data_IF_464165131214
#
_entry.id   IF_464165131214
#
_cell.length_a   1.000
_cell.length_b   1.000
_cell.length_c   1.000
_cell.angle_alpha   90.00
_cell.angle_beta   90.00
_cell.angle_gamma   90.00
#
_symmetry.space_group_name_H-M   'P 1'
#
loop_
_entity.id
_entity.type
_entity.pdbx_description
1 polymer ?
#
# COMPACT_ATOMS: atom_id res chain seq x y z
N UNK A 1 18.58 -28.37 -32.18
CA UNK A 1 16.90 -28.14 -31.79
C UNK A 1 16.27 -27.48 -32.52
N UNK A 2 15.02 -27.85 -32.95
CA UNK A 2 14.17 -27.09 -34.40
C UNK A 2 14.27 -25.81 -33.57
N UNK A 3 13.58 -24.62 -34.38
CA UNK A 3 12.83 -23.31 -33.61
C UNK A 3 11.36 -24.26 -33.27
N UNK A 4 10.83 -24.82 -33.50
CA UNK A 4 9.60 -25.61 -33.49
C UNK A 4 9.40 -26.52 -31.88
N UNK A 5 10.69 -27.31 -31.59
CA UNK A 5 10.72 -27.85 -30.51
C UNK A 5 11.14 -26.81 -29.67
N UNK A 6 11.48 -25.82 -29.73
CA UNK A 6 11.59 -24.71 -28.66
C UNK A 6 10.22 -23.81 -28.66
N UNK A 7 9.68 -23.79 -29.40
CA UNK A 7 8.35 -23.25 -28.97
C UNK A 7 7.41 -24.13 -28.33
N UNK A 8 7.30 -25.43 -28.94
CA UNK A 8 6.65 -26.16 -27.88
C UNK A 8 6.57 -26.59 -26.18
N UNK A 9 8.42 -26.12 -26.20
CA UNK A 9 8.81 -26.69 -24.77
C UNK A 9 8.24 -25.17 -24.29
N UNK A 10 8.41 -24.21 -24.46
CA UNK A 10 7.74 -23.28 -24.30
C UNK A 10 6.30 -22.73 -23.75
N UNK A 11 5.37 -23.22 -24.96
CA UNK A 11 3.82 -23.06 -24.79
C UNK A 11 3.14 -24.04 -24.10
N UNK A 12 3.77 -25.11 -24.05
CA UNK A 12 3.32 -26.18 -23.12
C UNK A 12 3.15 -26.09 -21.66
N UNK A 13 4.30 -25.56 -20.91
CA UNK A 13 4.37 -24.90 -19.51
C UNK A 13 3.40 -23.64 -19.43
N UNK A 14 3.09 -22.91 -20.40
CA UNK A 14 1.98 -21.91 -20.46
C UNK A 14 0.83 -22.33 -20.46
N UNK A 15 0.50 -23.16 -21.38
CA UNK A 15 -0.87 -23.93 -21.46
C UNK A 15 -0.92 -24.06 -20.10
N UNK A 16 -0.35 -25.43 -19.60
CA UNK A 16 -0.40 -26.35 -18.42
C UNK A 16 -0.60 -25.03 -17.02
N UNK A 17 0.20 -23.98 -17.30
CA UNK A 17 -0.29 -23.15 -16.27
C UNK A 17 -1.86 -22.29 -16.46
N UNK A 18 -1.95 -22.13 -17.50
CA UNK A 18 -3.35 -21.44 -17.71
C UNK A 18 -4.40 -22.13 -17.58
N UNK A 19 -4.12 -23.54 -17.95
CA UNK A 19 -5.34 -24.67 -17.44
C UNK A 19 -5.48 -24.57 -16.24
N UNK A 20 -4.55 -24.48 -15.43
CA UNK A 20 -4.48 -25.06 -13.98
C UNK A 20 -4.95 -23.81 -13.35
N UNK A 21 -4.79 -22.55 -13.55
CA UNK A 21 -4.90 -21.17 -13.14
C UNK A 21 -6.85 -20.79 -13.73
N UNK A 22 -6.80 -21.14 -14.47
CA UNK A 22 -8.84 -21.84 -14.97
C UNK A 22 -9.52 -23.03 -13.96
N UNK A 23 -9.29 -24.19 -14.11
CA UNK A 23 -9.51 -24.97 -13.07
C UNK A 23 -9.45 -24.50 -11.65
N UNK A 24 -8.75 -24.06 -11.17
CA UNK A 24 -8.43 -22.99 -9.95
C UNK A 24 -9.92 -22.56 -9.68
N UNK A 25 -9.50 -21.65 -10.49
CA UNK A 25 -11.40 -20.16 -10.69
C UNK A 25 -11.87 -21.00 -10.84
N UNK A 26 -12.35 -21.76 -11.52
CA UNK A 26 -13.44 -23.11 -11.81
C UNK A 26 -14.20 -23.54 -10.25
N UNK A 27 -13.33 -23.75 -9.62
CA UNK A 27 -13.33 -24.12 -8.52
C UNK A 27 -13.53 -23.61 -7.15
N UNK A 28 -12.93 -22.18 -7.49
CA UNK A 28 -13.44 -21.41 -6.78
C UNK A 28 -14.79 -20.79 -6.70
N UNK A 29 -15.16 -20.45 -8.00
CA UNK A 29 -16.64 -20.30 -8.16
C UNK A 29 -17.75 -21.33 -7.91
N UNK A 30 -17.38 -22.28 -8.03
CA UNK A 30 -18.53 -23.24 -7.96
C UNK A 30 -18.80 -23.62 -6.59
N UNK A 31 -17.75 -23.61 -5.52
CA UNK A 31 -17.46 -23.49 -4.17
C UNK A 31 -17.91 -22.31 -3.57
N UNK A 32 -17.62 -21.04 -3.73
CA UNK A 32 -18.83 -19.79 -3.57
C UNK A 32 -20.19 -19.67 -3.96
N UNK A 33 -20.23 -20.24 -5.22
CA UNK A 33 -22.18 -20.39 -5.64
C UNK A 33 -22.86 -21.59 -4.66
N UNK A 34 -22.15 -22.90 -4.35
CA UNK A 34 -22.87 -23.83 -3.37
C UNK A 34 -23.09 -23.36 -2.37
N UNK A 35 -21.77 -22.20 -1.85
CA UNK A 35 -22.14 -21.77 -0.48
C UNK A 35 -23.10 -20.67 -0.40
N UNK A 36 -23.43 -19.53 -1.68
CA UNK A 36 -24.35 -19.16 -1.41
C UNK A 36 -25.88 -19.75 -1.75
N UNK A 37 -26.02 -20.97 -2.67
CA UNK A 37 -26.89 -21.92 -2.59
C UNK A 37 -27.82 -22.19 -1.36
N UNK A 38 -26.71 -22.95 -0.90
CA UNK A 38 -26.92 -23.84 0.63
C UNK A 38 -27.62 -22.07 1.65
N UNK A 39 -27.14 -21.52 1.86
CA UNK A 39 -27.81 -20.09 2.63
C UNK A 39 -28.30 -19.08 1.73
N UNK A 40 -28.93 -19.75 1.28
CA UNK A 40 -30.30 -19.11 0.32
C UNK A 40 -30.35 -17.57 -0.34
N UNK A 41 -29.07 -17.64 -0.38
CA UNK A 41 -28.42 -15.97 -0.89
C UNK A 41 -28.74 -15.47 -2.35
N UNK A 42 -28.81 -14.39 -2.36
CA UNK A 42 -29.33 -13.72 -3.95
C UNK A 42 -28.07 -13.17 -4.02
N UNK A 43 -27.70 -13.26 -5.46
CA UNK A 43 -26.61 -12.26 -6.25
C UNK A 43 -26.93 -11.08 -6.33
N UNK A 44 -25.74 -10.05 -5.83
CA UNK A 44 -26.15 -8.94 -6.00
C UNK A 44 -26.05 -7.98 -7.58
N UNK A 45 -26.65 -7.13 -7.66
CA UNK A 45 -26.85 -6.27 -9.16
C UNK A 45 -25.26 -6.64 -9.33
N UNK A 46 -25.26 -7.30 -10.56
CA UNK A 46 -24.00 -6.23 -11.37
C UNK A 46 -23.53 -5.18 -12.04
N UNK A 47 -22.69 -4.80 -11.80
CA UNK A 47 -21.93 -3.22 -12.85
C UNK A 47 -22.11 -3.81 -14.04
N UNK A 48 -22.10 -2.56 -15.15
CA UNK A 48 -23.07 -2.57 -15.88
C UNK A 48 -21.45 -2.93 -17.32
N UNK A 49 -21.16 -3.82 -17.90
CA UNK A 49 -20.00 -3.74 -18.70
C UNK A 49 -20.31 -4.13 -19.88
N UNK A 50 -19.68 -3.28 -20.72
CA UNK A 50 -19.37 -3.47 -22.23
C UNK A 50 -18.72 -4.35 -22.76
N UNK A 51 -18.02 -4.59 -22.42
CA UNK A 51 -16.99 -6.17 -23.03
C UNK A 51 -16.95 -7.34 -22.05
N UNK A 52 -16.42 -8.23 -22.43
CA UNK A 52 -16.62 -9.75 -21.74
C UNK A 52 -15.95 -9.70 -20.74
N UNK A 53 -16.11 -9.88 -19.68
CA UNK A 53 -15.55 -10.24 -18.02
C UNK A 53 -15.09 -9.03 -17.83
N UNK A 54 -16.02 -7.96 -18.24
CA UNK A 54 -15.60 -6.60 -16.98
C UNK A 54 -13.88 -6.20 -17.59
N UNK A 55 -13.72 -6.14 -18.72
CA UNK A 55 -12.44 -5.80 -19.12
C UNK A 55 -12.80 -4.16 -19.54
N UNK A 56 -13.51 -3.45 -19.78
CA UNK A 56 -13.71 -2.29 -19.77
C UNK A 56 -13.11 -1.83 -18.47
N UNK A 57 -14.00 -2.72 -17.15
CA UNK A 57 -13.83 -1.93 -16.23
C UNK A 57 -11.94 -1.48 -15.31
N UNK A 58 -11.47 -2.79 -15.83
CA UNK A 58 -9.93 -2.70 -15.97
C UNK A 58 -9.40 -1.36 -16.73
N UNK A 59 -9.74 -1.03 -17.92
CA UNK A 59 -9.00 0.04 -18.70
C UNK A 59 -9.77 1.16 -18.31
N UNK A 60 -10.68 1.25 -17.73
CA UNK A 60 -11.41 2.39 -16.96
C UNK A 60 -10.64 2.74 -15.69
N UNK A 61 -10.29 1.97 -14.50
CA UNK A 61 -9.67 2.24 -13.66
C UNK A 61 -8.17 2.67 -13.96
N UNK A 62 -7.97 2.33 -14.91
CA UNK A 62 -6.19 2.55 -15.77
C UNK A 62 -6.22 4.06 -15.94
N UNK A 63 -7.39 4.04 -16.86
CA UNK A 63 -7.33 5.39 -17.86
C UNK A 63 -7.74 6.52 -16.84
N UNK A 64 -8.88 6.78 -15.95
CA UNK A 64 -9.24 7.35 -15.31
C UNK A 64 -7.87 7.82 -14.07
N UNK A 65 -7.35 7.15 -13.87
CA UNK A 65 -5.85 7.16 -12.84
C UNK A 65 -4.66 7.69 -13.47
N UNK A 66 -4.30 7.48 -14.99
CA UNK A 66 -3.26 8.48 -15.63
C UNK A 66 -3.84 9.56 -15.77
N UNK A 67 -5.53 10.08 -16.00
CA UNK A 67 -5.95 11.54 -15.93
C UNK A 67 -6.04 12.04 -14.49
N UNK A 68 -5.68 11.41 -13.61
CA UNK A 68 -5.69 11.87 -12.10
C UNK A 68 -6.95 11.88 -11.47
N UNK A 69 -8.45 10.94 -12.04
CA UNK A 69 -9.89 10.98 -12.14
C UNK A 69 -10.54 10.04 -11.32
N UNK A 70 -9.36 9.38 -10.92
CA UNK A 70 -9.78 7.72 -10.33
C UNK A 70 -10.36 7.63 -9.14
N UNK A 71 -10.37 8.93 -8.48
CA UNK A 71 -11.39 9.14 -6.94
C UNK A 71 -12.73 9.48 -7.94
N UNK A 72 -12.67 10.47 -8.35
CA UNK A 72 -14.14 10.74 -8.98
C UNK A 72 -14.34 9.31 -10.14
N UNK A 73 -13.99 9.08 -10.86
CA UNK A 73 -14.60 7.46 -11.26
C UNK A 73 -15.15 7.04 -10.45
N UNK A 74 -14.72 6.62 -8.81
CA UNK A 74 -14.45 4.88 -7.70
C UNK A 74 -16.26 6.03 -7.38
N UNK A 75 -15.62 7.26 -6.97
CA UNK A 75 -17.15 7.71 -5.87
C UNK A 75 -18.59 7.98 -7.12
N UNK A 76 -18.62 8.46 -8.59
CA UNK A 76 -19.45 8.29 -9.79
C UNK A 76 -20.01 6.95 -9.83
N UNK A 77 -19.14 5.28 -9.75
CA UNK A 77 -19.57 4.17 -9.80
C UNK A 77 -20.27 3.97 -8.20
N UNK A 78 -20.03 4.43 -7.27
CA UNK A 78 -20.68 4.49 -6.12
C UNK A 78 -22.04 5.07 -5.84
N UNK A 79 -22.19 6.30 -6.23
CA UNK A 79 -23.14 6.97 -6.76
C UNK A 79 -24.08 6.59 -7.19
N UNK A 80 -23.88 6.19 -8.67
CA UNK A 80 -24.75 5.24 -9.80
C UNK A 80 -25.03 4.36 -8.90
N UNK A 81 -25.07 3.73 -7.76
CA UNK A 81 -25.55 1.94 -7.17
C UNK A 81 -26.24 2.52 -6.09
N UNK A 82 -26.16 3.54 -5.46
CA UNK A 82 -26.67 4.26 -4.26
C UNK A 82 -27.57 5.35 -4.86
N UNK A 83 -28.97 4.97 -3.58
CA UNK A 83 -28.95 4.20 -2.30
C UNK A 83 -29.62 3.03 -2.57
N UNK A 84 -29.92 2.15 -3.37
CA UNK A 84 -30.77 1.02 -3.59
C UNK A 84 -29.81 -0.18 -3.80
N UNK A 85 -28.19 0.12 -3.98
CA UNK A 85 -27.71 -1.48 -4.60
C UNK A 85 -26.08 -0.65 -3.32
N UNK A 86 -26.59 -1.21 -1.92
CA UNK A 86 -25.88 -1.34 -1.28
C UNK A 86 -25.02 -2.37 -0.86
N UNK A 87 -24.86 -3.15 -1.77
CA UNK A 87 -23.60 -4.28 -2.20
C UNK A 87 -23.93 -4.58 -3.95
N UNK A 88 -22.76 -4.01 -4.64
CA UNK A 88 -22.41 -4.58 -5.94
C UNK A 88 -21.72 -5.58 -6.54
N UNK A 89 -21.97 -6.60 -7.28
CA UNK A 89 -20.87 -6.93 -7.87
C UNK A 89 -20.46 -6.66 -9.49
N UNK A 90 -18.89 -6.97 -9.66
CA UNK A 90 -18.37 -7.25 -11.01
C UNK A 90 -17.45 -8.09 -11.50
N UNK A 91 -18.11 -8.98 -12.18
CA UNK A 91 -17.17 -10.00 -12.77
C UNK A 91 -15.67 -9.61 -13.74
N UNK A 92 -14.87 -9.61 -13.12
CA UNK A 92 -13.51 -9.87 -13.42
C UNK A 92 -13.31 -11.30 -14.22
N UNK A 93 -12.45 -11.47 -15.07
CA UNK A 93 -12.07 -12.63 -15.70
C UNK A 93 -11.14 -13.24 -14.14
N UNK A 94 -11.75 -13.86 -13.36
CA UNK A 94 -11.27 -14.94 -11.99
C UNK A 94 -12.72 -14.57 -11.08
N UNK A 95 -12.41 -14.07 -9.76
CA UNK A 95 -13.37 -14.26 -8.87
C UNK A 95 -14.21 -12.85 -8.89
N UNK A 96 -15.24 -13.24 -8.02
CA UNK A 96 -16.69 -12.34 -8.02
C UNK A 96 -15.86 -11.45 -7.32
N UNK A 97 -15.34 -9.79 -7.69
CA UNK A 97 -15.62 -8.51 -6.70
C UNK A 97 -16.53 -7.92 -6.08
N UNK A 98 -16.07 -7.70 -4.87
CA UNK A 98 -17.30 -6.96 -4.41
C UNK A 98 -17.51 -5.66 -3.89
N UNK A 99 -18.68 -4.53 -4.40
CA UNK A 99 -18.13 -2.96 -4.15
C UNK A 99 -19.50 -3.26 -2.42
N UNK A 100 -19.14 -3.28 -1.21
CA UNK A 100 -20.00 -3.14 -0.29
C UNK A 100 -19.92 -1.61 0.23
N UNK A 101 -21.17 -0.67 0.13
CA UNK A 101 -21.07 0.23 0.94
C UNK A 101 -21.76 0.79 2.20
N UNK A 102 -23.12 -0.35 2.22
CA UNK A 102 -23.75 -0.06 3.64
C UNK A 102 -22.97 -0.42 4.73
N UNK A 103 -23.53 0.24 5.81
CA UNK A 103 -22.30 0.55 6.87
C UNK A 103 -22.31 -1.04 8.24
N UNK A 104 -23.61 -1.55 8.00
CA UNK A 104 -24.17 -2.41 8.39
C UNK A 104 -23.18 -3.81 7.80
N UNK A 105 -23.13 -3.67 6.40
CA UNK A 105 -22.16 -4.57 5.90
C UNK A 105 -20.82 -4.55 6.02
N UNK A 106 -20.31 -3.41 5.80
CA UNK A 106 -18.85 -3.10 6.06
C UNK A 106 -18.36 -3.56 7.38
N UNK A 107 -19.73 -3.07 8.95
CA UNK A 107 -19.07 -3.60 10.09
C UNK A 107 -19.16 -5.31 9.92
N UNK A 108 -19.80 -5.73 9.39
CA UNK A 108 -20.14 -7.70 9.30
C UNK A 108 -18.56 -8.05 8.55
N UNK A 109 -18.22 -7.21 7.19
CA UNK A 109 -17.00 -7.93 7.35
C UNK A 109 -16.10 -7.45 8.04
N UNK A 110 -15.75 -6.35 8.47
CA UNK A 110 -14.44 -5.50 9.29
C UNK A 110 -14.36 -5.72 10.81
N UNK A 111 -15.49 -6.12 11.45
CA UNK A 111 -15.90 -6.42 12.88
C UNK A 111 -16.57 -7.82 13.10
N UNK A 112 -17.96 -8.07 13.20
CA UNK A 112 -18.80 -8.98 13.23
C UNK A 112 -18.19 -10.33 13.00
N UNK A 113 -18.28 -10.86 11.88
CA UNK A 113 -17.45 -11.66 10.97
C UNK A 113 -16.15 -11.55 10.36
N UNK A 114 -15.36 -11.42 11.01
CA UNK A 114 -14.18 -10.28 10.73
C UNK A 114 -13.14 -12.06 10.06
N UNK A 115 -13.14 -13.41 10.88
CA UNK A 115 -12.75 -14.23 10.99
C UNK A 115 -13.25 -14.64 9.42
N UNK A 116 -14.25 -15.25 8.89
CA UNK A 116 -14.91 -15.65 7.78
C UNK A 116 -14.27 -14.94 6.57
N UNK A 117 -13.71 -13.24 6.86
CA UNK A 117 -12.96 -12.60 5.25
C UNK A 117 -11.80 -12.58 5.91
N UNK A 118 -10.94 -12.49 4.11
CA UNK A 118 -9.97 -12.55 4.09
C UNK A 118 -9.17 -11.85 3.21
N UNK A 119 -7.80 -11.67 3.03
CA UNK A 119 -6.82 -10.48 2.16
C UNK A 119 -7.09 -11.36 0.90
N UNK A 120 -7.19 -12.53 0.63
CA UNK A 120 -7.68 -12.82 -0.61
C UNK A 120 -5.97 -12.97 -1.75
N UNK A 121 -6.04 -12.07 -2.91
CA UNK A 121 -5.13 -11.73 -3.63
C UNK A 121 -4.08 -10.70 -3.09
N UNK A 122 -4.63 -10.03 -1.84
CA UNK A 122 -3.27 -9.21 -1.44
C UNK A 122 -2.29 -9.71 -1.20
N UNK A 123 -1.71 -10.71 -0.42
CA UNK A 123 -0.24 -11.44 -0.30
C UNK A 123 0.38 -11.68 -1.39
N UNK A 124 -0.34 -11.84 -2.25
CA UNK A 124 0.43 -12.02 -3.50
C UNK A 124 0.61 -10.65 -4.22
N UNK A 125 -0.01 -9.76 -4.14
CA UNK A 125 0.30 -8.38 -5.35
C UNK A 125 1.37 -7.92 -4.18
N UNK A 126 1.47 -7.82 -3.14
CA UNK A 126 2.60 -6.92 -2.15
C UNK A 126 3.18 -7.89 -1.96
N UNK A 127 3.68 -9.24 -1.72
CA UNK A 127 4.59 -9.81 -1.87
C UNK A 127 6.49 -9.65 -1.86
N UNK A 128 6.14 -9.24 -3.62
CA UNK A 128 7.44 -8.59 -3.99
C UNK A 128 8.20 -7.55 -3.53
N UNK A 129 7.57 -6.56 -3.32
CA UNK A 129 7.53 -5.75 -2.44
C UNK A 129 8.02 -5.53 -1.15
N UNK A 130 6.75 -6.01 -0.35
CA UNK A 130 6.45 -5.94 1.25
C UNK A 130 7.16 -7.56 1.62
N UNK A 131 6.77 -8.33 1.39
CA UNK A 131 7.20 -9.90 1.90
C UNK A 131 5.89 -10.28 2.85
N UNK A 132 6.39 -10.91 3.75
CA UNK A 132 5.44 -11.48 4.93
C UNK A 132 5.69 -10.55 6.05
N UNK A 133 4.52 -9.51 6.08
CA UNK A 133 4.64 -8.81 7.49
C UNK A 133 2.80 -8.52 7.55
N UNK A 134 2.65 -7.50 8.57
CA UNK A 134 0.86 -7.09 8.87
C UNK A 134 -0.04 -6.63 7.90
N UNK A 135 0.64 -6.54 6.39
CA UNK A 135 -0.39 -6.30 5.13
C UNK A 135 -0.48 -7.50 4.48
N UNK A 136 0.17 -8.71 4.75
CA UNK A 136 0.30 -9.78 4.32
C UNK A 136 -0.12 -10.95 4.57
N UNK A 137 0.19 -11.22 6.13
CA UNK A 137 -0.44 -12.40 6.75
C UNK A 137 -2.12 -11.92 7.02
N UNK A 138 -2.71 -13.05 7.69
CA UNK A 138 -3.70 -13.36 8.38
C UNK A 138 -3.74 -14.23 9.47
N UNK A 139 -4.52 -14.40 10.23
CA UNK A 139 -4.83 -15.38 11.25
C UNK A 139 -4.10 -15.03 12.44
N UNK A 140 -3.08 -16.22 12.98
CA UNK A 140 -2.15 -16.34 13.97
C UNK A 140 -0.97 -15.14 13.87
N UNK A 141 -0.36 -15.51 12.52
CA UNK A 141 0.38 -15.00 12.10
C UNK A 141 0.72 -13.14 12.22
N UNK A 142 -0.61 -12.79 11.62
CA UNK A 142 -1.13 -11.66 11.54
C UNK A 142 -1.44 -11.00 13.30
N UNK A 143 -2.06 -11.45 13.63
CA UNK A 143 -2.13 -11.04 15.50
C UNK A 143 -1.14 -11.44 15.62
N UNK A 144 0.42 -11.61 15.80
CA UNK A 144 1.54 -11.55 15.99
C UNK A 144 2.39 -10.49 16.02
N UNK A 145 2.42 -10.27 14.45
CA UNK A 145 2.73 -9.06 13.74
C UNK A 145 2.10 -7.78 14.34
N UNK A 146 0.74 -7.06 14.88
CA UNK A 146 -0.19 -6.41 14.99
C UNK A 146 0.06 -6.39 16.94
N UNK A 147 0.36 -7.55 17.50
CA UNK A 147 0.84 -7.19 19.16
C UNK A 147 2.29 -7.09 19.05
N UNK A 148 3.31 -7.58 18.19
CA UNK A 148 4.11 -6.78 18.09
C UNK A 148 4.39 -4.83 17.64
N UNK A 149 3.95 -5.06 16.73
CA UNK A 149 4.05 -3.57 16.49
C UNK A 149 3.14 -2.14 17.95
N UNK A 150 1.63 -3.47 18.05
CA UNK A 150 1.05 -2.25 19.17
C UNK A 150 2.30 -1.63 20.01
N UNK A 151 2.63 -2.84 20.61
CA UNK A 151 3.63 -2.13 21.90
C UNK A 151 4.55 -1.35 21.80
N UNK A 152 5.21 -1.39 20.11
CA UNK A 152 6.31 -0.29 20.05
C UNK A 152 5.73 0.70 19.77
N UNK A 153 4.67 0.92 19.28
CA UNK A 153 3.50 2.55 19.38
C UNK A 153 3.57 3.01 19.74
N UNK A 154 2.77 2.13 21.27
CA UNK A 154 2.50 2.63 22.48
C UNK A 154 3.79 3.74 22.96
N UNK A 155 4.90 2.78 22.83
CA UNK A 155 6.61 3.42 23.82
C UNK A 155 6.79 4.60 22.91
N UNK A 156 6.48 4.95 21.44
CA UNK A 156 6.82 5.66 20.54
C UNK A 156 5.76 6.99 21.08
N UNK A 157 4.81 7.00 21.39
CA UNK A 157 4.06 7.60 21.49
C UNK A 157 4.17 8.20 23.30
N UNK A 158 4.73 7.49 24.04
CA UNK A 158 5.54 8.61 24.93
C UNK A 158 6.34 9.41 25.05
N UNK A 159 7.09 9.03 23.61
CA UNK A 159 8.57 9.81 23.50
C UNK A 159 8.17 11.35 22.98
N UNK A 160 9.27 11.99 23.76
CA UNK A 160 9.45 13.85 23.34
C UNK A 160 9.37 14.26 22.21
N UNK A 161 8.80 15.14 21.52
CA UNK A 161 8.30 15.81 20.53
C UNK A 161 9.32 15.77 19.48
N UNK A 162 10.40 16.29 20.61
CA UNK A 162 12.02 16.85 19.73
C UNK A 162 12.36 15.92 18.86
N UNK A 163 12.34 14.44 18.75
CA UNK A 163 12.27 14.19 17.29
C UNK A 163 11.68 14.40 16.05
N UNK A 164 10.91 15.43 16.14
CA UNK A 164 10.33 15.84 14.99
C UNK A 164 11.43 17.21 14.75
N UNK A 165 11.47 17.94 14.99
CA UNK A 165 12.20 19.27 15.05
C UNK A 165 13.17 19.26 14.13
N UNK A 166 14.33 18.44 13.98
CA UNK A 166 15.05 18.49 12.78
C UNK A 166 14.39 18.16 11.59
N UNK A 167 13.43 17.10 11.48
CA UNK A 167 12.80 17.02 9.90
C UNK A 167 11.70 18.48 10.01
N UNK A 168 11.17 18.83 10.81
CA UNK A 168 10.06 19.94 10.70
C UNK A 168 11.30 21.39 9.97
N UNK A 169 12.60 21.73 10.52
CA UNK A 169 13.43 22.29 10.60
C UNK A 169 13.97 22.22 9.01
N UNK A 170 14.72 21.32 9.28
CA UNK A 170 14.92 20.58 7.06
C UNK A 170 13.33 21.11 6.29
N UNK A 171 12.41 20.61 6.66
CA UNK A 171 11.36 21.04 5.75
C UNK A 171 11.21 22.98 5.70
N UNK A 172 11.12 23.29 6.74
CA UNK A 172 11.13 24.80 6.56
C UNK A 172 11.78 25.43 5.87
N UNK A 173 13.48 25.14 5.66
CA UNK A 173 14.71 25.65 5.16
C UNK A 173 14.51 25.01 3.61
N UNK A 174 13.33 24.64 3.40
CA UNK A 174 13.32 23.98 1.72
C UNK A 174 12.24 25.24 1.11
N UNK A 175 11.12 25.71 2.14
CA UNK A 175 10.15 26.69 2.08
C UNK A 175 10.86 28.20 1.13
N UNK A 176 10.83 28.74 0.24
CA UNK A 176 11.00 30.08 -0.01
C UNK A 176 10.00 31.01 0.59
N UNK A 177 10.48 32.08 1.03
CA UNK A 177 10.42 33.07 1.70
C UNK A 177 9.38 34.06 0.99
N UNK A 178 9.27 33.55 0.06
CA UNK A 178 7.88 33.96 -0.92
C UNK A 178 7.55 32.91 -1.98
N UNK A 179 6.28 32.99 -2.89
CA UNK A 179 5.91 32.43 -3.74
C UNK A 179 4.62 31.26 -3.98
N UNK A 180 4.62 30.45 -4.72
CA UNK A 180 3.75 29.55 -4.51
C UNK A 180 4.47 28.01 -4.67
N UNK A 181 4.71 27.40 -3.63
CA UNK A 181 4.94 26.47 -3.29
C UNK A 181 3.75 24.82 -3.59
N UNK A 182 4.40 24.05 -4.29
CA UNK A 182 4.13 22.46 -4.08
C UNK A 182 4.23 21.86 -2.56
N UNK A 183 3.76 21.98 -1.59
CA UNK A 183 3.54 20.71 -0.53
C UNK A 183 3.63 19.53 -0.54
N UNK A 184 2.89 18.93 -1.24
CA UNK A 184 2.72 17.17 -1.31
C UNK A 184 4.02 16.88 -1.60
N UNK A 185 4.71 17.01 -2.15
CA UNK A 185 6.20 16.38 -2.53
C UNK A 185 7.25 16.74 -1.39
N UNK A 186 7.23 17.61 -0.60
CA UNK A 186 8.10 17.73 0.34
C UNK A 186 7.18 17.47 1.68
N UNK A 187 6.27 17.02 1.63
CA UNK A 187 5.50 16.12 2.66
C UNK A 187 5.74 14.69 2.42
N UNK A 188 6.00 13.95 1.20
CA UNK A 188 6.45 12.50 1.07
C UNK A 188 7.92 12.72 1.57
N UNK A 189 8.89 13.66 1.27
CA UNK A 189 10.11 13.72 1.81
C UNK A 189 10.52 13.38 3.46
N UNK A 190 8.83 14.29 3.63
CA UNK A 190 8.95 14.74 5.69
C UNK A 190 8.64 13.29 5.90
N UNK A 191 7.90 12.72 5.64
CA UNK A 191 7.38 11.45 5.71
C UNK A 191 8.26 10.04 5.94
N UNK A 192 9.06 10.11 4.63
CA UNK A 192 10.04 8.94 4.58
C UNK A 192 11.09 9.48 5.06
N UNK A 193 11.90 10.75 5.84
CA UNK A 193 12.53 11.26 6.68
C UNK A 193 12.23 10.83 7.82
N UNK A 194 11.55 10.68 8.58
CA UNK A 194 10.73 10.60 10.06
C UNK A 194 10.33 8.88 9.44
N UNK A 195 9.83 8.31 8.98
CA UNK A 195 9.46 6.89 9.26
C UNK A 195 10.86 6.42 9.03
N UNK A 196 12.19 6.51 8.24
CA UNK A 196 13.34 5.88 8.23
C UNK A 196 13.68 6.32 9.75
N UNK A 197 13.72 8.10 10.28
CA UNK A 197 14.61 8.13 11.39
C UNK A 197 14.20 7.28 12.48
N UNK A 198 12.30 6.89 12.76
CA UNK A 198 11.95 6.17 13.62
C UNK A 198 12.28 4.24 13.24
N UNK A 199 12.38 4.26 12.31
CA UNK A 199 12.31 2.81 11.69
C UNK A 199 14.21 1.80 11.59
N UNK A 200 14.79 2.82 11.26
CA UNK A 200 16.45 3.11 11.05
C UNK A 200 17.41 3.70 11.92
N UNK A 201 16.60 4.56 12.83
CA UNK A 201 17.48 5.41 13.62
C UNK A 201 18.37 6.44 12.83
N UNK A 202 18.81 6.20 11.74
CA UNK A 202 19.29 7.02 10.40
C UNK A 202 18.68 7.83 9.32
N UNK A 203 18.44 9.17 9.03
CA UNK A 203 17.92 9.93 8.02
C UNK A 203 18.09 9.21 6.70
N UNK A 204 17.34 8.66 6.00
CA UNK A 204 17.66 8.79 4.20
C UNK A 204 17.95 10.06 4.06
N UNK A 205 17.73 11.68 4.86
CA UNK A 205 18.15 12.48 4.29
C UNK A 205 16.80 13.24 3.18
N UNK A 206 15.75 12.68 2.47
CA UNK A 206 15.41 13.10 1.39
C UNK A 206 14.94 14.70 1.59
N UNK A 207 15.19 15.06 2.57
CA UNK A 207 14.95 16.59 2.85
C UNK A 207 16.40 17.81 3.32
N UNK A 208 17.92 17.35 3.25
CA UNK A 208 18.52 17.82 3.66
C UNK A 208 19.23 18.65 2.21
N UNK A 209 18.81 20.00 2.11
CA UNK A 209 19.29 20.69 1.00
C UNK A 209 20.61 20.95 1.29
N UNK A 210 22.00 20.77 -0.15
CA UNK A 210 22.63 20.85 0.43
C UNK A 210 24.24 19.78 0.78
N UNK A 211 23.65 18.91 0.56
CA UNK A 211 24.58 18.08 0.72
C UNK A 211 24.00 16.76 -0.15
N UNK A 212 25.35 16.22 -1.28
CA UNK A 212 25.34 14.96 -1.36
C UNK A 212 24.52 14.21 -1.31
N UNK A 213 22.70 14.47 -1.61
CA UNK A 213 22.34 13.03 -1.26
C UNK A 213 22.90 11.87 -1.78
N UNK A 214 23.40 10.59 -0.34
CA UNK A 214 24.10 9.74 -0.22
C UNK A 214 23.44 9.18 -1.74
N UNK A 215 24.13 8.41 -2.77
CA UNK A 215 24.04 7.81 -3.82
C UNK A 215 22.80 6.97 -4.07
N UNK A 216 22.89 5.87 -2.46
CA UNK A 216 21.98 5.08 -1.82
C UNK A 216 20.55 5.61 -1.84
N UNK A 217 20.57 6.54 -0.79
CA UNK A 217 19.27 6.73 -0.40
C UNK A 217 18.60 7.47 -1.42
N UNK A 218 19.25 8.06 -2.89
CA UNK A 218 18.48 8.94 -3.99
C UNK A 218 17.53 7.55 -4.33
N UNK A 219 18.85 6.60 -5.22
CA UNK A 219 18.18 4.88 -5.66
C UNK A 219 17.12 4.65 -4.27
N UNK A 220 17.04 4.53 -2.92
CA UNK A 220 16.24 3.79 -2.39
C UNK A 220 14.94 4.92 -2.58
N UNK A 221 14.97 6.09 -2.04
CA UNK A 221 13.69 6.69 -2.25
C UNK A 221 12.59 6.87 -4.11
N UNK A 222 13.26 6.63 -4.84
CA UNK A 222 13.02 6.82 -6.28
C UNK A 222 12.68 4.90 -6.45
N UNK A 223 13.52 4.69 -6.17
CA UNK A 223 13.27 3.14 -6.39
C UNK A 223 11.76 2.54 -5.31
N UNK A 224 11.56 3.30 -4.31
CA UNK A 224 10.49 2.95 -3.10
C UNK A 224 9.55 3.47 -3.93
N UNK A 225 9.14 4.51 -4.81
CA UNK A 225 8.02 5.09 -5.09
C UNK A 225 8.14 4.22 -6.70
N UNK A 226 8.78 3.57 -7.28
CA UNK A 226 8.83 2.96 -8.51
C UNK A 226 8.05 1.65 -8.25
N UNK A 227 8.54 0.76 -6.90
CA UNK A 227 7.90 -0.31 -6.36
C UNK A 227 6.53 -0.11 -5.65
N UNK A 228 6.17 1.31 -5.03
CA UNK A 228 4.61 1.05 -4.80
C UNK A 228 4.09 1.56 -5.83
N UNK A 229 4.31 1.98 -6.88
CA UNK A 229 3.64 2.34 -8.17
C UNK A 229 3.14 1.04 -9.11
N UNK A 230 3.96 0.11 -9.12
CA UNK A 230 4.16 -1.24 -9.87
C UNK A 230 3.10 -1.61 -9.38
N UNK A 231 2.86 -2.10 -7.30
CA UNK A 231 2.28 -2.31 -6.75
C UNK A 231 1.04 -2.48 -6.80
N UNK A 232 0.93 -0.94 -6.71
CA UNK A 232 -0.40 -0.47 -7.26
C UNK A 232 -1.63 -0.45 -8.32
N UNK A 233 -0.09 -0.60 -9.47
CA UNK A 233 -0.54 -1.56 -10.84
C UNK A 233 -1.26 -2.64 -10.75
N UNK A 234 -0.52 -3.80 -9.68
CA UNK A 234 -0.71 -5.49 -9.76
C UNK A 234 -1.79 -4.92 -8.82
N UNK A 235 -2.21 -4.03 -8.15
CA UNK A 235 -3.58 -4.85 -7.26
C UNK A 235 -5.11 -4.13 -8.40
N UNK A 236 -4.67 -3.32 -9.24
CA UNK A 236 -6.09 -3.07 -10.24
C UNK A 236 -6.03 -4.15 -11.02
N UNK A 237 -4.97 -4.98 -11.60
CA UNK A 237 -5.29 -5.85 -12.00
C UNK A 237 -5.89 -7.26 -11.37
N UNK A 238 -5.75 -7.22 -9.68
CA UNK A 238 -5.79 -8.49 -9.23
C UNK A 238 -7.31 -9.52 -9.87
N UNK A 239 -7.00 -10.77 -9.96
CA UNK A 239 -6.33 -11.83 -9.44
C UNK A 239 -4.89 -11.95 -10.05
N UNK A 240 -4.55 -11.04 -11.50
CA UNK A 240 -3.60 -11.81 -12.51
C UNK A 240 -2.31 -10.34 -12.36
N UNK A 241 -2.76 -10.17 -10.78
CA UNK A 241 -1.02 -9.47 -10.57
C UNK A 241 0.03 -9.71 -10.72
N UNK A 242 0.03 -10.86 -11.43
CA UNK A 242 1.03 -11.55 -12.29
C UNK A 242 1.74 -11.25 -13.57
N UNK A 243 0.87 -10.59 -14.43
CA UNK A 243 1.00 -10.16 -15.47
C UNK A 243 1.59 -9.15 -15.70
N UNK A 244 1.61 -7.94 -14.31
CA UNK A 244 2.69 -6.72 -14.17
C UNK A 244 3.49 -7.26 -13.74
N UNK A 245 4.54 -7.49 -14.19
CA UNK A 245 6.08 -7.26 -13.99
C UNK A 245 7.08 -7.19 -14.59
N UNK A 246 7.02 -5.63 -14.80
CA UNK A 246 8.51 -5.51 -15.89
C UNK A 246 9.08 -5.18 -14.83
N UNK A 247 10.37 -5.21 -15.67
CA UNK A 247 12.29 -5.23 -15.09
C UNK A 247 12.36 -3.99 -14.05
N UNK A 248 11.88 -2.92 -14.25
CA UNK A 248 11.93 -1.49 -13.72
C UNK A 248 11.25 -1.93 -12.51
N UNK A 249 10.11 -2.76 -12.19
CA UNK A 249 9.56 -2.96 -10.97
C UNK A 249 10.25 -4.41 -9.88
N UNK A 250 11.08 -4.90 -10.77
CA UNK A 250 11.31 -6.45 -10.10
C UNK A 250 13.24 -5.14 -9.62
N UNK A 251 13.54 -4.62 -10.54
CA UNK A 251 15.15 -4.00 -10.09
C UNK A 251 14.38 -3.11 -9.09
N UNK A 252 13.33 -2.18 -9.03
CA UNK A 252 13.08 -1.17 -7.81
C UNK A 252 12.68 -1.96 -6.55
N UNK A 253 12.17 -2.93 -6.92
CA UNK A 253 11.78 -4.15 -5.10
C UNK A 253 12.96 -4.66 -4.79
N UNK A 254 13.95 -5.33 -5.82
CA UNK A 254 15.60 -5.57 -5.34
C UNK A 254 16.59 -4.38 -4.54
N UNK A 255 16.49 -3.37 -5.21
CA UNK A 255 17.05 -1.85 -4.48
C UNK A 255 16.30 -1.62 -3.35
N UNK A 256 15.23 -1.78 -3.03
CA UNK A 256 14.32 -1.47 -1.38
C UNK A 256 14.67 -2.64 -0.73
N UNK A 257 15.12 -3.91 -1.40
CA UNK A 257 15.59 -4.88 0.07
C UNK A 257 16.74 -5.07 0.42
N UNK A 258 17.39 -4.39 -0.97
CA UNK A 258 19.05 -4.37 -0.73
C UNK A 258 19.20 -3.09 0.42
N UNK A 259 18.40 -2.14 0.58
CA UNK A 259 18.89 -0.80 1.07
C UNK A 259 18.43 -1.26 2.55
N UNK A 260 17.22 -1.93 2.71
CA UNK A 260 16.84 -2.26 4.21
C UNK A 260 17.46 -3.70 4.51
N UNK A 261 18.56 -4.22 3.90
CA UNK A 261 19.37 -5.88 4.55
C UNK A 261 20.53 -5.18 4.94
N UNK A 262 20.99 -4.22 3.94
CA UNK A 262 22.01 -3.13 4.26
C UNK A 262 21.83 -3.09 5.87
N UNK A 263 20.56 -2.41 5.93
CA UNK A 263 20.80 -1.72 7.09
C UNK A 263 20.50 -2.60 8.48
N UNK A 264 19.80 -3.79 8.18
CA UNK A 264 19.36 -4.53 9.31
C UNK A 264 20.84 -5.69 9.45
N UNK A 265 21.78 -5.57 8.28
CA UNK A 265 22.74 -6.44 8.48
C UNK A 265 23.79 -5.54 9.62
N UNK A 266 23.16 -4.05 9.89
CA UNK A 266 24.75 -3.35 10.61
C UNK A 266 23.97 -2.86 11.71
N UNK A 267 22.85 -3.27 12.43
CA UNK A 267 22.15 -3.24 13.20
C UNK A 267 22.93 -3.89 14.70
N UNK A 268 23.70 -3.18 15.20
CA UNK A 268 24.32 -3.41 16.19
C UNK A 268 23.19 -3.83 17.81
N UNK A 269 23.21 -5.39 17.55
CA UNK A 269 22.16 -5.82 18.81
C UNK A 269 22.86 -6.48 19.94
N UNK A 270 23.64 -5.67 20.41
CA UNK A 270 24.70 -5.84 21.49
C UNK A 270 24.22 -4.98 22.65
N UNK A 271 24.54 -5.42 23.61
CA UNK A 271 24.65 -4.95 24.92
C UNK A 271 24.85 -3.35 25.21
N UNK A 272 23.81 -3.10 25.80
CA UNK A 272 23.16 -1.46 25.24
C UNK A 272 23.50 -0.63 26.51
N UNK A 273 24.45 0.47 26.61
CA UNK A 273 24.54 1.32 28.00
C UNK A 273 24.26 3.03 27.85
N UNK A 274 23.42 3.38 26.60
CA UNK A 274 23.51 4.65 26.73
C UNK A 274 22.11 5.16 26.30
N UNK A 275 21.65 6.93 26.32
CA UNK A 275 20.69 7.32 25.86
C UNK A 275 19.54 6.95 24.16
N UNK A 276 21.02 6.83 23.41
CA UNK A 276 21.18 6.45 22.32
C UNK A 276 19.87 5.07 22.06
N UNK A 277 19.75 4.15 23.25
CA UNK A 277 19.32 2.88 23.10
C UNK A 277 17.68 3.34 23.00
N UNK A 278 17.06 4.20 24.11
CA UNK A 278 15.56 4.96 23.82
C UNK A 278 15.40 4.90 22.35
N UNK A 279 16.27 5.53 21.16
CA UNK A 279 15.80 5.96 19.85
C UNK A 279 15.69 4.31 19.30
N UNK A 280 16.49 3.62 19.57
CA UNK A 280 16.65 1.81 18.88
C UNK A 280 15.60 1.05 19.59
N UNK A 281 14.87 1.19 20.35
CA UNK A 281 13.85 0.01 21.39
C UNK A 281 13.05 -0.51 20.28
N UNK A 282 12.40 0.09 19.30
CA UNK A 282 11.47 0.39 18.03
C UNK A 282 11.87 -1.81 17.49
N UNK A 283 12.87 -1.15 16.87
CA UNK A 283 13.64 -2.04 16.19
C UNK A 283 14.35 -3.45 16.71
N UNK A 284 15.39 -2.84 17.49
CA UNK A 284 16.03 -4.26 18.59
C UNK A 284 14.86 -4.90 18.75
N UNK A 285 13.33 -4.52 19.24
CA UNK A 285 12.52 -5.21 19.77
C UNK A 285 12.21 -6.62 18.86
N UNK A 286 11.73 -5.47 17.58
CA UNK A 286 10.74 -6.59 16.49
C UNK A 286 12.20 -7.51 16.00
N UNK A 287 13.20 -7.08 15.82
CA UNK A 287 14.69 -7.93 15.63
C UNK A 287 15.11 -9.36 16.51
N UNK A 288 14.70 -8.76 17.97
CA UNK A 288 14.39 -9.96 19.14
C UNK A 288 13.12 -10.55 19.01
N UNK A 289 12.20 -10.09 18.44
CA UNK A 289 11.04 -11.09 18.31
C UNK A 289 10.90 -11.29 16.98
N UNK A 290 11.48 -11.42 15.81
CA UNK A 290 11.73 -12.03 14.12
C UNK A 290 12.33 -12.77 14.59
N UNK A 291 12.09 -14.34 14.24
CA UNK A 291 12.96 -15.84 13.40
C UNK A 291 13.87 -15.44 13.22
N UNK A 292 13.90 -14.27 11.73
CA UNK A 292 15.01 -14.35 10.89
C UNK A 292 15.24 -12.60 10.31
N UNK A 293 16.31 -12.66 9.76
CA UNK A 293 16.85 -10.99 9.01
C UNK A 293 15.52 -10.79 7.83
N UNK A 294 15.13 -11.59 7.45
CA UNK A 294 13.81 -11.42 6.02
C UNK A 294 12.65 -10.77 6.18
N UNK A 295 12.23 -11.55 8.07
CA UNK A 295 11.21 -11.45 8.50
C UNK A 295 11.00 -10.15 9.07
N UNK A 296 12.35 -9.28 9.93
CA UNK A 296 12.33 -8.11 10.23
C UNK A 296 12.16 -7.27 8.79
N UNK A 297 13.00 -7.29 7.50
CA UNK A 297 13.11 -6.42 6.61
C UNK A 297 11.67 -6.40 6.60
N UNK A 298 11.22 -7.61 6.07
CA UNK A 298 9.32 -7.51 5.70
C UNK A 298 8.89 -6.70 7.06
N UNK A 299 8.83 -6.95 7.93
CA UNK A 299 7.69 -5.85 9.22
C UNK A 299 8.36 -4.83 9.11
N UNK A 300 9.95 -4.51 8.68
CA UNK A 300 10.44 -2.74 8.71
C UNK A 300 9.65 -2.03 7.46
N UNK A 301 9.27 -2.46 6.33
CA UNK A 301 9.06 -2.64 5.15
C UNK A 301 7.63 -2.36 5.33
N UNK A 302 6.75 -3.08 5.97
CA UNK A 302 5.17 -2.75 6.04
C UNK A 302 4.97 -1.74 6.58
N UNK A 303 6.05 -1.44 8.02
CA UNK A 303 5.57 0.06 8.87
C UNK A 303 5.99 1.56 8.42
N UNK A 304 7.63 1.45 7.08
CA UNK A 304 7.96 2.26 6.81
C UNK A 304 6.47 2.88 5.58
N UNK A 305 6.30 1.79 4.56
CA UNK A 305 5.10 1.87 3.71
C UNK A 305 3.36 2.84 4.61
N UNK A 306 3.18 2.04 5.58
CA UNK A 306 2.36 2.27 6.55
C UNK A 306 1.95 4.13 7.26
N UNK A 307 3.51 4.94 7.53
CA UNK A 307 3.54 6.14 7.96
C UNK A 307 4.48 6.73 7.21
N UNK A 308 4.77 6.64 5.72
CA UNK A 308 5.05 7.68 4.79
C UNK A 308 3.73 8.07 4.31
N UNK A 309 2.97 7.58 3.30
CA UNK A 309 2.26 7.80 1.90
C UNK A 309 0.96 8.39 2.86
N UNK A 310 0.39 7.51 4.24
CA UNK A 310 -1.07 8.15 4.96
C UNK A 310 -0.75 9.41 5.56
N UNK A 311 0.52 9.65 6.12
CA UNK A 311 0.55 11.11 6.99
C UNK A 311 1.23 11.87 5.57
N UNK A 312 1.80 11.92 4.67
CA UNK A 312 1.80 12.79 3.72
C UNK A 312 0.70 13.08 3.16
N UNK A 313 -0.26 12.08 2.44
CA UNK A 313 -1.40 12.53 2.30
C UNK A 313 -2.26 13.42 3.35
N UNK A 314 -2.09 13.26 4.48
CA UNK A 314 -3.29 13.89 5.78
C UNK A 314 -2.39 15.24 5.73
N UNK A 315 -1.14 14.92 5.80
CA UNK A 315 -0.83 16.44 5.91
C UNK A 315 -1.08 17.59 4.70
N UNK A 316 -1.18 16.89 3.41
CA UNK A 316 -1.65 17.71 2.20
C UNK A 316 -2.30 18.44 2.14
N UNK A 317 -3.91 17.40 2.44
CA UNK A 317 -5.11 17.50 2.86
C UNK A 317 -5.66 18.20 3.97
N UNK A 318 -4.36 18.18 5.05
CA UNK A 318 -5.06 19.13 6.32
C UNK A 318 -4.38 20.83 5.62
N UNK A 319 -3.13 20.86 5.18
CA UNK A 319 -3.26 22.16 4.42
C UNK A 319 -3.98 23.18 3.47
N UNK A 320 -4.45 22.00 2.64
CA UNK A 320 -5.24 22.49 1.81
C UNK A 320 -6.57 23.00 2.22
N UNK A 321 -7.26 22.29 3.40
CA UNK A 321 -8.45 22.53 4.30
C UNK A 321 -8.22 23.65 4.97
N UNK A 322 -6.98 23.99 5.27
CA UNK A 322 -6.95 24.97 6.75
C UNK A 322 -6.50 26.51 4.85
N UNK A 323 -5.95 26.33 4.16
CA UNK A 323 -6.00 27.19 2.77
C UNK A 323 -7.04 27.46 2.30
N UNK A 324 -8.40 26.91 1.96
CA UNK A 324 -9.99 27.14 1.83
C UNK A 324 -10.45 27.48 2.94
N UNK A 325 -10.25 27.05 3.90
CA UNK A 325 -11.15 27.74 5.31
C UNK A 325 -10.18 29.23 6.14
N UNK A 326 -9.36 29.29 5.92
CA UNK A 326 -8.36 30.37 6.20
C UNK A 326 -8.92 31.67 4.73
N UNK A 327 -9.18 31.49 3.72
CA UNK A 327 -8.86 32.38 2.61
C UNK A 327 -10.43 32.60 2.51
N UNK A 328 -11.50 31.58 2.83
CA UNK A 328 -12.49 31.15 3.04
C UNK A 328 -13.63 32.35 3.99
N UNK A 329 -13.06 32.26 5.57
CA UNK A 329 -12.86 33.26 6.31
C UNK A 329 -12.38 34.84 6.16
N UNK A 330 -11.01 34.72 5.22
CA UNK A 330 -10.81 36.09 5.03
C UNK A 330 -11.02 36.68 3.68
N UNK A 331 -11.80 36.00 2.82
CA UNK A 331 -12.67 36.52 1.43
C UNK A 331 -14.08 36.76 2.01
N UNK A 332 -15.29 36.57 3.04
CA UNK A 332 -16.24 36.85 3.35
C UNK A 332 -17.29 35.69 2.12
N UNK A 333 -17.60 34.62 2.64
CA UNK A 333 -18.66 34.50 1.84
C UNK A 333 -18.75 33.89 0.11
N UNK A 334 -18.14 33.12 -0.23
CA UNK A 334 -18.86 32.09 -1.45
C UNK A 334 -17.21 31.12 -1.91
N UNK A 335 -17.50 29.81 -1.22
CA UNK A 335 -16.59 28.70 -2.38
C UNK A 335 -17.51 27.73 -2.63
N UNK A 336 -18.23 27.50 -3.54
CA UNK A 336 -18.75 26.25 -3.71
C UNK A 336 -17.94 25.26 -4.43
N UNK A 337 -17.36 24.57 -3.64
CA UNK A 337 -16.43 23.38 -3.81
C UNK A 337 -17.67 22.44 -4.80
N UNK A 338 -17.34 22.55 -6.05
CA UNK A 338 -18.14 21.58 -7.10
C UNK A 338 -16.74 20.59 -7.38
N UNK A 339 -17.15 19.04 -6.32
CA UNK A 339 -16.27 17.32 -6.65
C UNK A 339 -16.47 17.03 -7.86
#
# INVERSE_FOLDING_TARGET
MTLVTLAWAIFIPILGRLCNLLLEKFKDHRHDSSLGVQYGCELPPELPKKWPLGIDRIKDLWETNAEGRLLQYLCKVAADYEPQNNLSQYLLFGPRAFHVLHPANVETVLSTNFKDYGFGARPKIFAPLLGNGIFTQEGAAWKHSRELLRKQFMRVQSQSLNHFHEHVDNLIKQLPSNGVVDLQPLFMDLTLDIATALLFGRLVSALRAGIDQDKENKIFSESFNIAQEGTAKRFRIAPWQFLYNPPEFRKACHNVHRFVNNYVDNLDLGNAKTETEKRYGFIKQVAKESGDTNELRDQLLNVLRAGRDTTACCLSWTFYVFESSILGCLKGSQFYANL
#
